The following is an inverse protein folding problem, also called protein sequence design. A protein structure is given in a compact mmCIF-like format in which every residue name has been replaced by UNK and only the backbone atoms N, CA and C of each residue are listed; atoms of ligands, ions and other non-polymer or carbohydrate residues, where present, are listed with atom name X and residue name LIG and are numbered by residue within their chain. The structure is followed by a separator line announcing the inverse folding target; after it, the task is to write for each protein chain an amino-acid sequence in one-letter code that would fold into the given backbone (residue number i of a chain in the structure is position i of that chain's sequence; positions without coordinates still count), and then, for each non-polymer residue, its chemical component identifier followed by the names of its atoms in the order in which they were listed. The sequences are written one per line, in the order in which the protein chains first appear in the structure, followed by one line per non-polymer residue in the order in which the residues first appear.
data_IF_166511660711
#
_entry.id   IF_166511660711
#
_cell.length_a   1.000
_cell.length_b   1.000
_cell.length_c   1.000
_cell.angle_alpha   90.00
_cell.angle_beta   90.00
_cell.angle_gamma   90.00
#
_symmetry.space_group_name_H-M   'P 1'
#
loop_
_entity.id
_entity.type
_entity.pdbx_description
1 polymer ?
#
# COMPACT_ATOMS: atom_id res chain seq x y z
N UNK A 1 -29.63 15.17 -4.35
CA UNK A 1 -29.10 14.03 -4.57
C UNK A 1 -28.53 13.16 -2.99
N UNK A 2 -29.42 12.84 -2.63
CA UNK A 2 -28.70 12.02 -1.09
C UNK A 2 -27.88 11.51 -1.39
N UNK A 3 -26.34 11.31 -0.68
CA UNK A 3 -25.35 10.69 -0.65
C UNK A 3 -25.70 9.89 0.65
N UNK A 4 -26.04 8.41 -0.17
CA UNK A 4 -26.66 7.13 0.57
C UNK A 4 -24.86 6.65 1.37
N UNK A 5 -24.60 7.59 2.30
CA UNK A 5 -23.32 7.16 3.24
C UNK A 5 -23.87 5.98 3.84
N UNK A 6 -23.26 4.94 3.29
CA UNK A 6 -23.33 3.70 3.67
C UNK A 6 -22.25 3.50 5.01
N UNK A 7 -22.67 4.16 6.15
CA UNK A 7 -21.83 4.06 7.23
C UNK A 7 -20.95 3.11 7.32
N UNK A 8 -19.41 2.99 6.86
CA UNK A 8 -18.65 1.67 7.48
C UNK A 8 -18.27 1.43 8.46
N UNK A 9 -19.61 0.64 8.91
CA UNK A 9 -18.78 0.14 10.49
C UNK A 9 -17.53 0.61 10.90
N UNK A 10 -17.52 1.20 12.11
CA UNK A 10 -16.06 2.32 11.91
C UNK A 10 -15.39 0.53 12.55
N UNK A 11 -15.54 -0.71 12.94
CA UNK A 11 -14.83 -1.18 13.60
C UNK A 11 -14.01 -2.38 11.95
N UNK A 12 -15.42 -2.32 10.68
CA UNK A 12 -15.06 -2.99 9.85
C UNK A 12 -13.66 -1.98 8.73
N UNK A 13 -14.02 -0.53 8.80
CA UNK A 13 -12.91 -0.20 8.00
C UNK A 13 -11.81 0.01 8.80
N UNK A 14 -11.32 0.03 10.35
CA UNK A 14 -9.66 -0.73 10.86
C UNK A 14 -9.50 -1.59 10.45
N UNK A 15 -9.82 -3.03 10.62
CA UNK A 15 -9.61 -4.28 9.85
C UNK A 15 -9.56 -4.17 8.68
N UNK A 16 -10.33 -3.32 7.68
CA UNK A 16 -10.27 -2.94 6.14
C UNK A 16 -8.86 -2.08 6.27
N UNK A 17 -8.36 -1.77 6.70
CA UNK A 17 -7.23 -0.80 7.09
C UNK A 17 -5.94 -1.93 7.54
N UNK A 18 -6.24 -2.17 8.53
CA UNK A 18 -5.24 -3.32 8.68
C UNK A 18 -4.89 -4.44 7.88
N UNK A 19 -5.90 -4.82 7.32
CA UNK A 19 -5.68 -6.19 6.79
C UNK A 19 -5.32 -5.64 5.00
N UNK A 20 -5.23 -4.75 4.48
CA UNK A 20 -4.63 -4.20 3.52
C UNK A 20 -3.25 -3.90 3.41
N UNK A 21 -2.99 -2.96 4.89
CA UNK A 21 -1.68 -2.68 5.08
C UNK A 21 -0.79 -3.78 5.76
N UNK A 22 -0.82 -5.16 6.10
CA UNK A 22 -0.82 -6.07 6.23
C UNK A 22 -0.03 -7.22 4.51
N UNK A 23 -1.63 -6.83 3.92
CA UNK A 23 -1.66 -7.30 2.51
C UNK A 23 -0.30 -6.92 1.26
N UNK A 24 -0.29 -5.79 1.39
CA UNK A 24 0.38 -4.71 0.50
C UNK A 24 2.16 -5.36 1.00
N UNK A 25 2.72 -5.77 2.16
CA UNK A 25 4.01 -5.88 2.44
C UNK A 25 4.05 -7.56 1.96
N UNK A 26 3.36 -8.17 1.98
CA UNK A 26 3.04 -9.68 2.02
C UNK A 26 3.38 -9.82 0.48
N UNK A 27 2.81 -8.95 -0.67
CA UNK A 27 2.74 -9.36 -1.93
C UNK A 27 4.13 -8.76 -2.34
N UNK A 28 5.10 -7.39 -1.53
CA UNK A 28 6.43 -7.07 -1.99
C UNK A 28 7.25 -7.86 -1.19
N UNK A 29 6.78 -8.97 -0.68
CA UNK A 29 7.63 -10.00 -0.24
C UNK A 29 7.49 -10.99 -1.52
N UNK A 30 6.20 -11.56 -1.59
CA UNK A 30 6.06 -12.23 -3.15
C UNK A 30 7.29 -11.87 -4.69
N UNK A 31 7.22 -10.35 -4.60
CA UNK A 31 8.08 -10.08 -5.62
C UNK A 31 9.35 -10.05 -5.43
N UNK A 32 9.78 -10.87 -4.10
CA UNK A 32 11.40 -10.97 -3.95
C UNK A 32 11.76 -12.21 -4.95
N UNK A 33 13.08 -12.10 -5.04
CA UNK A 33 13.43 -13.35 -6.12
C UNK A 33 13.48 -14.53 -5.37
N UNK A 34 13.77 -15.80 -5.25
CA UNK A 34 13.50 -17.49 -4.81
C UNK A 34 14.85 -17.38 -3.76
N UNK A 35 14.37 -18.16 -2.51
CA UNK A 35 13.59 -18.90 -2.68
C UNK A 35 12.29 -18.03 -1.84
N UNK A 36 12.23 -17.20 -1.83
CA UNK A 36 11.37 -16.22 -0.44
C UNK A 36 9.97 -16.07 -1.38
N UNK A 37 10.23 -15.58 -2.75
CA UNK A 37 9.58 -14.83 -3.49
C UNK A 37 9.04 -15.46 -5.27
N UNK A 38 8.25 -15.01 -5.69
CA UNK A 38 8.04 -15.96 -7.72
C UNK A 38 8.70 -14.69 -8.24
N UNK A 39 8.92 -14.93 -9.04
CA UNK A 39 9.40 -14.47 -10.73
C UNK A 39 10.74 -13.58 -10.12
N UNK A 40 11.88 -14.18 -11.22
CA UNK A 40 12.76 -13.13 -10.81
C UNK A 40 12.48 -11.38 -11.14
N UNK A 41 12.69 -10.78 -10.18
CA UNK A 41 13.23 -9.35 -10.30
C UNK A 41 14.99 -9.51 -10.55
N UNK A 42 15.55 -8.59 -11.23
CA UNK A 42 17.03 -8.77 -11.18
C UNK A 42 17.59 -7.78 -10.22
N UNK A 43 17.99 -8.69 -9.34
CA UNK A 43 18.99 -7.53 -8.08
C UNK A 43 20.33 -6.70 -8.42
N UNK A 44 20.54 -7.15 -9.73
CA UNK A 44 21.63 -6.15 -10.17
C UNK A 44 21.53 -4.93 -10.48
N UNK A 45 20.10 -4.49 -11.05
CA UNK A 45 20.14 -3.10 -11.44
C UNK A 45 19.20 -2.25 -10.44
N UNK A 46 18.87 -2.74 -9.51
CA UNK A 46 17.98 -1.53 -8.09
C UNK A 46 18.10 -0.34 -8.22
N UNK A 47 17.34 0.49 -9.01
CA UNK A 47 17.60 1.78 -8.66
C UNK A 47 17.39 2.45 -7.41
N UNK A 48 18.52 3.20 -7.01
CA UNK A 48 18.67 3.83 -5.35
C UNK A 48 17.17 4.54 -5.42
N UNK A 49 16.27 4.77 -5.83
CA UNK A 49 14.66 5.23 -5.68
C UNK A 49 14.22 4.23 -5.36
N UNK A 50 14.24 3.16 -5.80
CA UNK A 50 13.10 1.60 -4.89
C UNK A 50 14.22 1.47 -3.39
N UNK A 51 15.05 1.54 -3.65
CA UNK A 51 16.37 1.14 -1.80
C UNK A 51 15.67 1.93 -1.00
N UNK A 52 15.54 3.26 -1.24
CA UNK A 52 14.90 4.30 -0.34
C UNK A 52 13.38 4.53 0.25
N UNK A 53 12.39 4.36 -1.08
CA UNK A 53 11.42 4.19 -1.14
C UNK A 53 10.32 2.75 -0.37
N UNK A 54 11.24 1.84 -0.91
CA UNK A 54 10.75 0.63 -0.02
C UNK A 54 10.47 0.46 1.31
N UNK A 55 11.62 0.75 2.10
CA UNK A 55 12.09 0.87 3.49
C UNK A 55 10.38 2.00 4.15
N UNK A 56 10.94 3.11 3.17
CA UNK A 56 9.67 4.63 3.93
C UNK A 56 8.22 3.67 3.59
N UNK A 57 7.96 2.98 3.02
CA UNK A 57 7.04 2.62 2.69
C UNK A 57 6.34 1.57 3.75
N UNK A 58 7.78 0.59 4.38
CA UNK A 58 7.73 -0.21 5.41
C UNK A 58 7.29 0.09 6.98
N UNK A 59 8.32 1.38 6.83
CA UNK A 59 8.06 2.52 8.43
C UNK A 59 6.38 3.03 8.47
N UNK A 60 6.44 3.63 7.74
CA UNK A 60 4.96 4.02 7.49
C UNK A 60 3.50 2.96 7.60
N UNK A 61 3.70 1.62 6.63
CA UNK A 61 2.97 0.83 7.55
C UNK A 61 2.83 -0.05 8.68
N UNK A 62 3.86 0.07 9.39
CA UNK A 62 3.94 -0.10 10.40
C UNK A 62 3.83 0.77 11.45
N UNK A 63 3.89 1.78 11.49
CA UNK A 63 3.34 3.31 12.03
C UNK A 63 1.86 3.33 11.40
N UNK A 64 1.25 3.31 10.79
CA UNK A 64 -0.27 2.84 10.21
C UNK A 64 -0.94 1.56 11.54
N UNK A 65 -0.45 0.98 11.31
CA UNK A 65 -0.74 -0.68 11.70
C UNK A 65 -0.93 0.56 13.40
N UNK A 66 0.74 1.02 14.17
CA UNK A 66 0.42 1.09 15.39
C UNK A 66 -0.61 2.04 15.86
N UNK A 67 -1.10 3.55 14.61
CA UNK A 67 -1.42 4.55 15.43
C UNK A 67 -2.86 4.29 15.13
N UNK A 68 -3.47 3.29 13.82
CA UNK A 68 -4.53 3.04 13.65
C UNK A 68 -5.59 3.03 14.55
N UNK A 69 -4.64 2.05 15.79
CA UNK A 69 -5.88 1.94 17.10
C UNK A 69 -5.84 2.81 18.11
N UNK A 70 -4.07 3.41 18.03
CA UNK A 70 -4.56 4.37 19.41
C UNK A 70 -4.35 5.72 19.09
N UNK A 71 -4.12 5.86 17.93
CA UNK A 71 -4.49 7.57 16.75
C UNK A 71 -5.22 7.21 16.00
N UNK A 72 -6.59 7.13 15.57
CA UNK A 72 -7.22 6.67 14.37
C UNK A 72 -7.23 7.91 13.39
N UNK A 73 -7.33 9.15 14.17
CA UNK A 73 -6.95 10.37 12.64
C UNK A 73 -5.24 9.96 12.65
N UNK A 74 -4.54 10.38 12.81
CA UNK A 74 -2.68 10.03 12.72
C UNK A 74 -2.81 8.78 12.13
N UNK A 75 -3.26 7.63 12.35
CA UNK A 75 -3.27 6.50 11.61
C UNK A 75 -4.07 6.03 10.09
N UNK A 76 -5.13 6.83 9.83
CA UNK A 76 -5.76 7.15 8.67
C UNK A 76 -5.29 8.25 8.05
N UNK A 77 -4.44 9.27 8.39
CA UNK A 77 -3.27 10.31 7.91
C UNK A 77 -2.24 9.35 6.84
N UNK A 78 -1.41 8.53 7.93
CA UNK A 78 -0.69 7.40 7.59
C UNK A 78 -0.65 6.51 6.58
N UNK A 79 -2.01 5.98 6.99
CA UNK A 79 -3.15 5.18 5.43
C UNK A 79 -2.29 5.21 4.33
N UNK A 80 -3.49 6.75 4.35
CA UNK A 80 -3.61 7.55 3.11
C UNK A 80 -1.91 8.01 2.54
N UNK A 81 -1.20 8.25 3.24
CA UNK A 81 0.13 8.40 3.13
C UNK A 81 0.57 7.04 2.61
N UNK A 82 0.66 6.10 3.18
CA UNK A 82 1.24 4.37 2.70
C UNK A 82 0.69 4.07 1.39
N UNK A 83 -0.33 4.47 1.23
CA UNK A 83 -0.97 3.89 0.29
C UNK A 83 -0.49 4.34 -1.30
N UNK A 84 -0.65 6.40 -0.79
CA UNK A 84 0.02 6.92 -1.96
C UNK A 84 1.45 6.65 -2.51
N UNK A 85 2.36 6.13 -1.35
CA UNK A 85 3.78 5.56 -1.74
C UNK A 85 3.56 4.52 -2.38
N UNK A 86 2.89 3.47 -2.03
CA UNK A 86 2.51 2.27 -2.44
C UNK A 86 2.20 2.49 -3.92
N UNK A 87 1.22 3.43 -4.27
CA UNK A 87 0.69 3.76 -5.81
C UNK A 87 2.06 4.33 -6.50
N UNK A 88 2.58 5.50 -6.17
CA UNK A 88 4.37 5.87 -6.19
C UNK A 88 4.87 4.61 -6.74
N UNK A 89 4.79 3.52 -6.15
CA UNK A 89 5.73 2.62 -6.44
C UNK A 89 5.26 1.80 -7.68
N UNK A 90 4.40 1.63 -7.95
CA UNK A 90 3.89 0.70 -9.04
C UNK A 90 3.80 1.61 -10.21
N UNK A 91 3.91 3.09 -10.57
CA UNK A 91 4.08 4.31 -10.91
C UNK A 91 5.62 3.79 -11.70
N UNK A 92 6.33 3.83 -10.52
CA UNK A 92 7.95 3.87 -10.44
C UNK A 92 8.38 2.75 -11.18
N UNK A 93 7.84 1.31 -10.86
CA UNK A 93 7.93 0.65 -12.01
C UNK A 93 7.95 0.28 -13.10
N UNK A 94 6.28 0.83 -13.53
CA UNK A 94 5.79 1.01 -15.16
C UNK A 94 7.03 2.18 -15.70
N UNK A 95 7.20 2.93 -15.32
CA UNK A 95 8.34 3.94 -15.73
C UNK A 95 9.49 3.40 -16.17
N UNK A 96 9.79 2.38 -15.80
CA UNK A 96 11.10 1.50 -16.10
C UNK A 96 12.42 2.91 -14.81
N UNK A 97 11.62 3.23 -13.96
CA UNK A 97 12.55 3.78 -12.94
C UNK A 97 13.14 3.24 -12.39
N UNK A 98 12.22 1.97 -11.55
CA UNK A 98 12.88 1.05 -10.75
C UNK A 98 13.72 -0.03 -11.60
N UNK A 99 13.71 -0.06 -12.66
CA UNK A 99 13.86 -1.60 -13.69
C UNK A 99 14.10 -1.01 -14.73
N UNK A 100 15.07 -1.07 -15.70
CA UNK A 100 15.26 -1.08 -17.09
C UNK A 100 14.61 -2.04 -18.15
N UNK A 101 14.06 -3.67 -17.33
CA UNK A 101 14.13 -4.55 -18.30
C UNK A 101 12.04 -4.82 -18.05
N UNK A 102 11.52 -5.23 -19.53
CA UNK A 102 10.14 -5.27 -18.91
C UNK A 102 9.91 -6.18 -18.22
N UNK A 103 9.19 -6.59 -16.84
CA UNK A 103 8.88 -7.27 -16.46
C UNK A 103 7.89 -8.80 -16.59
N UNK A 104 8.27 -10.16 -16.14
CA UNK A 104 7.83 -11.00 -16.30
C UNK A 104 6.18 -10.94 -15.84
N UNK A 105 5.45 -11.91 -16.45
CA UNK A 105 3.29 -11.70 -16.21
C UNK A 105 3.31 -11.48 -14.93
N UNK A 106 4.00 -12.53 -13.91
CA UNK A 106 3.45 -12.83 -12.59
C UNK A 106 4.10 -11.37 -11.81
N UNK A 107 4.99 -10.61 -12.21
CA UNK A 107 5.34 -9.62 -11.39
C UNK A 107 4.36 -8.59 -11.60
N UNK A 108 4.01 -8.45 -13.16
CA UNK A 108 2.82 -7.38 -13.38
C UNK A 108 1.52 -7.59 -12.62
N UNK A 109 1.23 -9.08 -13.04
CA UNK A 109 0.23 -8.98 -11.81
C UNK A 109 0.29 -8.75 -10.50
N UNK A 110 1.23 -9.31 -9.52
CA UNK A 110 2.01 -8.71 -8.68
C UNK A 110 1.59 -7.26 -8.10
N UNK A 111 2.46 -6.21 -9.15
CA UNK A 111 2.59 -4.95 -8.81
C UNK A 111 1.03 -4.16 -9.05
N UNK A 112 0.00 -4.54 -9.99
CA UNK A 112 -1.26 -4.65 -10.28
C UNK A 112 -2.11 -4.99 -8.68
N UNK A 113 -1.93 -5.93 -8.48
CA UNK A 113 -2.61 -6.21 -7.34
C UNK A 113 -2.02 -5.38 -5.92
N UNK A 114 -0.75 -4.89 -5.40
CA UNK A 114 -0.38 -3.59 -4.70
C UNK A 114 -1.03 -2.48 -4.70
N UNK A 115 -1.02 -2.15 -6.12
CA UNK A 115 -1.79 -1.15 -6.48
C UNK A 115 -3.54 -1.00 -6.13
N UNK A 116 -3.84 -2.17 -6.60
CA UNK A 116 -5.30 -2.16 -5.97
C UNK A 116 -5.30 -2.34 -4.69
N UNK A 117 -4.65 -2.96 -3.69
CA UNK A 117 -4.96 -2.91 -2.45
C UNK A 117 -4.31 -1.43 -1.51
N UNK A 118 -3.73 -1.03 -2.38
CA UNK A 118 -3.64 0.91 -1.96
C UNK A 118 -4.52 1.55 -2.32
N UNK A 119 -5.04 1.33 -3.28
CA UNK A 119 -6.25 2.30 -3.88
C UNK A 119 -7.60 1.63 -2.69
N UNK A 120 -7.72 0.87 -2.35
CA UNK A 120 -8.81 0.22 -0.92
C UNK A 120 -8.10 0.84 0.22
N UNK A 121 -6.54 0.50 0.34
CA UNK A 121 -6.41 1.51 1.67
C UNK A 121 -6.28 2.70 1.47
N UNK A 122 -6.48 3.70 0.41
CA UNK A 122 -6.48 4.89 0.52
C UNK A 122 -8.51 5.29 0.93
N UNK A 123 -8.92 4.89 0.30
CA UNK A 123 -10.97 4.73 -0.05
C UNK A 123 -10.91 4.71 1.40
N UNK A 124 -10.63 3.37 2.12
CA UNK A 124 -11.16 3.54 3.36
C UNK A 124 -10.58 4.25 4.46
N UNK A 125 -9.42 4.42 4.69
CA UNK A 125 -8.54 5.27 5.49
C UNK A 125 -9.36 6.63 5.05
N UNK A 126 -9.61 7.69 4.20
CA UNK A 126 -10.11 8.56 3.38
C UNK A 126 -11.54 8.65 4.23
N UNK A 127 -12.16 7.71 4.02
CA UNK A 127 -13.75 7.56 4.93
C UNK A 127 -13.58 7.28 5.95
N UNK A 128 -12.61 6.88 6.90
CA UNK A 128 -12.56 6.85 8.28
C UNK A 128 -12.21 8.16 8.90
N UNK A 129 -11.10 9.37 7.97
CA UNK A 129 -10.70 10.45 8.67
C UNK A 129 -11.83 11.21 8.36
N UNK A 130 -12.61 10.96 7.33
CA UNK A 130 -13.98 11.86 7.29
C UNK A 130 -15.05 11.97 8.16
N UNK A 131 -15.03 10.86 8.77
CA UNK A 131 -16.10 10.09 9.73
C UNK A 131 -15.96 10.99 11.08
N UNK A 132 -14.32 10.75 11.53
CA UNK A 132 -13.73 11.88 12.32
C UNK A 132 -14.02 12.88 12.71
N UNK A 133 -13.96 13.52 11.61
CA UNK A 133 -13.99 15.35 11.25
C UNK A 133 -15.26 15.81 11.15
N UNK A 134 -16.40 15.07 11.17
CA UNK A 134 -17.77 15.26 11.40
C UNK A 134 -18.19 14.79 12.69
N UNK A 135 -17.39 14.58 13.17
CA UNK A 135 -17.59 14.36 14.83
C UNK A 135 -17.17 15.08 15.59
#
# INVERSE_FOLDING_TARGET
MSANSRILNPRWARTGVLGSVIAIPILAVLESPPPIGFETRPQGDVSHFRVALLPGILVTETATILLVFKRPQLGATLAIVAAVLNILQVFGGQLHLMQPRVAPFGYLMLEYSVGLFAMALAYIACTVHQERTNQ
#
